data_IF_706026591605
#
_entry.id   IF_706026591605
#
_cell.length_a   1.000
_cell.length_b   1.000
_cell.length_c   1.000
_cell.angle_alpha   90.00
_cell.angle_beta   90.00
_cell.angle_gamma   90.00
#
_symmetry.space_group_name_H-M   'P 1'
#
loop_
_entity.id
_entity.type
_entity.pdbx_description
1 polymer ?
#
# COMPACT_ATOMS: atom_id res chain seq x y z
N UNK A 1 15.84 0.44 13.75
CA UNK A 1 14.44 0.54 13.86
C UNK A 1 14.09 2.52 13.41
N UNK A 2 13.33 2.23 12.32
CA UNK A 2 13.04 3.95 12.16
C UNK A 2 12.47 4.15 12.25
N UNK A 3 11.92 5.02 13.67
CA UNK A 3 10.88 5.47 14.38
C UNK A 3 11.02 7.33 13.99
N UNK A 4 10.19 7.80 13.29
CA UNK A 4 10.16 9.37 13.20
C UNK A 4 9.30 10.37 13.91
N UNK A 5 9.30 11.13 14.74
CA UNK A 5 8.55 12.00 15.64
C UNK A 5 8.18 12.99 14.37
N UNK A 6 7.60 14.01 14.92
CA UNK A 6 7.30 15.72 14.41
C UNK A 6 6.47 16.06 15.84
N UNK A 7 7.59 17.50 16.20
CA UNK A 7 6.86 18.01 17.31
C UNK A 7 7.32 19.72 16.07
N UNK A 8 5.63 20.42 16.56
CA UNK A 8 5.34 21.53 15.87
C UNK A 8 5.03 22.46 16.73
N UNK A 9 5.62 23.09 17.78
CA UNK A 9 5.46 23.74 19.22
C UNK A 9 4.21 24.96 19.36
N UNK A 10 4.21 25.10 18.00
CA UNK A 10 3.01 25.99 17.64
C UNK A 10 1.48 25.76 17.01
N UNK A 11 1.60 24.53 17.13
CA UNK A 11 0.25 24.01 16.88
C UNK A 11 -0.09 22.42 18.08
N UNK A 12 1.23 21.82 18.20
CA UNK A 12 0.98 20.88 19.34
C UNK A 12 2.00 21.19 20.60
N UNK A 13 1.30 20.46 21.76
CA UNK A 13 2.16 20.05 22.57
C UNK A 13 3.30 19.31 22.92
N UNK A 14 2.96 17.95 22.52
CA UNK A 14 3.26 16.49 22.51
C UNK A 14 3.80 16.16 20.83
N UNK A 15 4.92 15.74 21.12
CA UNK A 15 5.10 14.67 19.90
C UNK A 15 4.16 13.84 19.27
N UNK A 16 4.44 13.63 18.02
CA UNK A 16 3.44 12.62 17.06
C UNK A 16 4.10 12.25 16.14
N UNK A 17 3.70 11.27 15.69
CA UNK A 17 4.53 10.11 14.50
C UNK A 17 4.20 10.73 13.12
N UNK A 18 5.44 11.32 12.17
CA UNK A 18 5.61 11.92 11.06
C UNK A 18 4.46 10.51 10.28
N UNK A 19 4.35 11.65 9.05
CA UNK A 19 3.54 10.64 7.74
C UNK A 19 4.28 9.55 7.77
N UNK A 20 5.69 9.80 7.60
CA UNK A 20 6.77 8.84 6.83
C UNK A 20 7.34 7.71 8.13
N UNK A 21 6.72 8.16 9.05
CA UNK A 21 7.30 6.91 10.06
C UNK A 21 7.11 5.50 10.01
N UNK A 22 7.87 5.01 9.84
CA UNK A 22 7.87 3.34 9.26
C UNK A 22 8.15 2.35 9.90
N UNK A 23 8.13 1.95 11.17
CA UNK A 23 8.43 1.27 12.21
C UNK A 23 9.36 0.02 11.53
N UNK A 24 8.80 -0.63 10.65
CA UNK A 24 9.04 -1.84 9.64
C UNK A 24 9.31 -1.56 8.52
N UNK A 25 10.56 -1.52 7.97
CA UNK A 25 10.90 -1.22 6.37
C UNK A 25 12.02 -2.49 6.07
N UNK A 26 11.39 -3.15 5.22
CA UNK A 26 11.90 -4.51 4.83
C UNK A 26 12.07 -4.67 3.46
N UNK A 27 13.19 -4.79 2.43
CA UNK A 27 13.64 -5.03 1.31
C UNK A 27 14.60 -5.87 0.92
N UNK A 28 14.16 -7.24 0.56
CA UNK A 28 15.07 -8.50 -0.16
C UNK A 28 15.14 -8.41 -1.80
N UNK A 29 16.05 -8.72 -2.38
CA UNK A 29 16.05 -8.79 -3.48
C UNK A 29 17.12 -9.69 -3.63
N UNK A 30 16.53 -11.23 -4.40
CA UNK A 30 17.44 -12.47 -4.84
C UNK A 30 17.20 -12.41 -6.12
N UNK A 31 18.85 -13.05 -6.86
CA UNK A 31 18.82 -13.35 -8.41
C UNK A 31 19.64 -14.87 -8.61
N UNK A 32 19.13 -15.93 -9.19
CA UNK A 32 19.96 -17.04 -9.19
C UNK A 32 19.41 -17.58 -10.89
N UNK A 33 21.01 -18.17 -11.20
CA UNK A 33 20.99 -18.39 -12.64
C UNK A 33 20.91 -19.92 -11.53
N UNK A 34 19.48 -20.21 -12.80
CA UNK A 34 19.35 -21.84 -12.49
C UNK A 34 19.48 -22.82 -13.35
N UNK A 35 20.19 -21.81 -14.54
CA UNK A 35 20.97 -22.54 -16.19
C UNK A 35 21.57 -21.43 -16.26
N UNK A 36 22.84 -22.03 -17.44
CA UNK A 36 23.02 -20.39 -17.89
C UNK A 36 22.37 -19.58 -18.78
N UNK A 37 21.05 -19.71 -19.04
CA UNK A 37 20.15 -19.45 -20.01
C UNK A 37 18.94 -18.77 -19.38
N UNK A 38 18.80 -19.17 -18.01
CA UNK A 38 17.74 -19.15 -17.11
C UNK A 38 18.06 -18.25 -15.81
N UNK A 39 17.81 -16.68 -15.82
CA UNK A 39 17.69 -16.22 -14.70
C UNK A 39 16.77 -16.12 -13.80
N UNK A 40 16.54 -16.33 -12.23
CA UNK A 40 15.32 -15.98 -11.78
C UNK A 40 15.40 -15.24 -10.83
N UNK A 41 14.86 -14.62 -10.49
CA UNK A 41 15.09 -13.21 -9.75
C UNK A 41 13.20 -13.03 -9.23
N UNK A 42 13.69 -12.74 -7.81
CA UNK A 42 12.74 -12.64 -6.67
C UNK A 42 12.51 -11.19 -6.02
N UNK A 43 11.80 -10.16 -5.82
CA UNK A 43 11.81 -9.32 -4.83
C UNK A 43 10.66 -9.19 -3.69
N UNK A 44 11.23 -8.99 -2.64
CA UNK A 44 9.96 -9.10 -1.21
C UNK A 44 10.27 -7.81 -0.87
N UNK A 45 9.11 -7.25 -0.78
CA UNK A 45 9.14 -5.63 -0.14
C UNK A 45 7.79 -5.65 1.22
N UNK A 46 8.03 -5.66 2.82
CA UNK A 46 7.07 -5.19 3.52
C UNK A 46 7.67 -4.14 4.27
N UNK A 47 6.42 -3.09 4.22
CA UNK A 47 6.32 -1.55 5.16
C UNK A 47 5.29 -1.96 6.34
N UNK A 48 5.58 -1.71 7.61
CA UNK A 48 4.33 -1.14 8.11
C UNK A 48 3.52 0.46 7.61
N UNK A 49 2.37 0.12 7.52
CA UNK A 49 1.48 0.95 7.06
C UNK A 49 1.97 2.68 7.40
N UNK A 50 1.52 3.64 6.46
CA UNK A 50 1.84 5.20 6.58
C UNK A 50 0.66 5.20 7.86
N UNK A 51 1.48 7.03 8.76
CA UNK A 51 0.60 7.18 9.51
C UNK A 51 -0.42 8.04 8.86
N UNK A 52 -1.44 8.34 9.02
CA UNK A 52 -2.68 9.21 8.67
C UNK A 52 -3.44 9.92 9.69
N UNK A 53 -4.21 11.08 9.03
CA UNK A 53 -4.68 11.75 10.09
C UNK A 53 -6.18 11.15 9.52
N UNK A 54 -7.14 10.84 10.72
CA UNK A 54 -8.55 10.14 11.02
C UNK A 54 -9.25 11.18 11.90
N UNK A 55 -10.77 11.06 11.03
CA UNK A 55 -11.57 12.21 12.52
C UNK A 55 -11.73 11.57 13.45
N UNK A 56 -11.58 12.12 14.37
CA UNK A 56 -12.11 11.41 15.87
C UNK A 56 -13.39 10.95 16.57
N UNK A 57 -14.03 12.01 15.27
CA UNK A 57 -15.98 12.44 15.26
C UNK A 57 -16.14 13.10 14.53
N UNK A 58 -17.83 12.93 14.29
CA UNK A 58 -18.42 13.78 13.15
C UNK A 58 -19.56 14.73 14.02
N UNK A 59 -19.85 15.94 13.94
CA UNK A 59 -20.51 16.77 14.29
C UNK A 59 -21.64 17.29 12.99
N UNK A 60 -22.94 17.47 13.22
CA UNK A 60 -23.95 17.90 12.23
C UNK A 60 -23.90 19.36 12.79
N UNK A 61 -23.47 20.06 11.79
CA UNK A 61 -23.80 21.78 11.62
C UNK A 61 -24.96 22.43 10.53
N UNK A 62 -26.12 22.96 10.33
CA UNK A 62 -27.28 23.41 9.44
C UNK A 62 -27.04 21.75 8.37
N UNK A 63 -27.28 20.97 8.83
CA UNK A 63 -27.64 19.15 7.94
C UNK A 63 -26.58 19.18 7.49
N UNK A 64 -24.84 19.69 7.76
CA UNK A 64 -23.79 19.02 6.81
C UNK A 64 -23.15 18.33 8.25
N UNK A 65 -22.91 17.08 7.93
CA UNK A 65 -21.63 16.44 8.90
C UNK A 65 -20.11 17.22 8.48
N UNK A 66 -19.65 17.51 9.72
CA UNK A 66 -18.33 17.96 9.94
C UNK A 66 -17.74 16.95 10.41
N UNK A 67 -16.60 16.45 9.68
CA UNK A 67 -14.97 15.64 10.51
C UNK A 67 -14.32 16.69 11.86
N UNK A 68 -14.31 15.79 12.69
CA UNK A 68 -13.32 16.27 13.86
C UNK A 68 -12.26 15.81 13.57
N UNK A 69 -11.30 16.78 13.73
CA UNK A 69 -9.59 16.30 13.76
C UNK A 69 -9.49 16.82 15.40
N UNK A 70 -8.63 15.65 16.24
CA UNK A 70 -8.40 16.11 17.21
C UNK A 70 -6.89 15.76 17.20
N UNK A 71 -5.83 15.36 16.71
CA UNK A 71 -4.25 15.13 16.60
C UNK A 71 -4.13 14.58 14.85
N UNK A 72 -3.22 15.31 14.61
CA UNK A 72 -2.70 14.48 13.29
C UNK A 72 -2.21 12.94 13.32
N UNK A 73 -1.64 12.58 12.32
CA UNK A 73 -1.56 10.99 12.15
C UNK A 73 -1.70 10.09 13.40
N UNK A 74 -3.05 10.30 13.99
CA UNK A 74 -3.40 9.38 14.63
C UNK A 74 -4.10 8.32 14.43
N UNK A 75 -3.48 7.81 13.25
CA UNK A 75 -4.14 6.35 12.69
C UNK A 75 -2.93 5.49 11.93
N UNK A 76 -2.87 4.08 11.28
CA UNK A 76 -1.94 3.95 11.00
C UNK A 76 -2.65 2.81 9.98
N UNK A 77 -2.23 3.02 8.27
CA UNK A 77 -2.96 2.29 7.71
C UNK A 77 -2.56 0.95 7.68
N UNK A 78 -3.42 -0.10 6.85
CA UNK A 78 -3.13 -1.18 6.64
C UNK A 78 -1.36 -1.35 6.61
N UNK A 79 -0.80 -2.80 7.00
CA UNK A 79 0.86 -3.00 6.14
C UNK A 79 0.67 -3.10 4.75
N UNK A 80 1.95 -2.93 4.10
CA UNK A 80 1.86 -3.03 2.72
C UNK A 80 3.40 -4.34 2.28
N UNK A 81 2.46 -5.01 2.00
CA UNK A 81 3.65 -6.76 1.17
C UNK A 81 3.73 -6.39 -0.19
N UNK A 82 4.93 -7.13 -0.58
CA UNK A 82 4.53 -7.05 -2.15
C UNK A 82 5.80 -7.80 -2.35
N UNK A 83 5.12 -9.42 -3.25
CA UNK A 83 6.16 -10.37 -3.69
C UNK A 83 6.16 -9.97 -5.09
N UNK A 84 7.30 -10.10 -5.63
CA UNK A 84 7.50 -9.72 -6.99
C UNK A 84 8.45 -11.33 -7.47
N UNK A 85 8.02 -12.02 -8.72
CA UNK A 85 8.75 -12.94 -9.33
C UNK A 85 9.30 -12.77 -10.71
N UNK A 86 9.90 -13.24 -11.39
CA UNK A 86 10.53 -13.31 -12.66
C UNK A 86 11.44 -13.93 -12.76
N UNK A 87 11.64 -14.58 -14.52
CA UNK A 87 12.16 -15.68 -15.25
C UNK A 87 12.98 -14.37 -16.23
N UNK A 88 13.66 -14.40 -16.95
CA UNK A 88 14.03 -14.24 -17.69
C UNK A 88 15.22 -15.07 -18.27
N UNK A 89 14.62 -15.54 -19.58
CA UNK A 89 15.14 -17.03 -20.54
C UNK A 89 15.80 -16.24 -21.62
N UNK A 90 17.32 -16.29 -21.83
CA UNK A 90 17.96 -16.47 -23.34
C UNK A 90 17.68 -17.45 -23.98
N UNK A 91 16.86 -16.93 -24.60
CA UNK A 91 16.38 -17.85 -26.46
C UNK A 91 17.48 -18.42 -27.20
N UNK A 92 18.61 -17.52 -26.93
CA UNK A 92 19.85 -18.10 -27.43
C UNK A 92 20.48 -19.23 -26.93
N UNK A 93 21.16 -20.24 -27.99
CA UNK A 93 22.25 -21.40 -27.32
C UNK A 93 23.32 -20.75 -27.22
N UNK A 94 24.15 -20.31 -27.62
CA UNK A 94 25.29 -20.22 -27.86
C UNK A 94 25.18 -18.11 -27.38
N UNK A 95 26.34 -17.73 -26.78
CA UNK A 95 26.63 -15.89 -26.55
C UNK A 95 27.19 -15.47 -27.33
N UNK A 96 27.74 -16.14 -28.93
CA UNK A 96 28.32 -15.40 -30.19
C UNK A 96 27.91 -15.03 -31.05
N UNK A 97 26.12 -15.05 -31.05
CA UNK A 97 25.10 -14.90 -31.92
C UNK A 97 25.12 -12.76 -32.10
N UNK A 98 24.98 -12.85 -33.18
CA UNK A 98 24.70 -11.25 -33.89
C UNK A 98 23.50 -10.87 -33.35
N UNK A 99 22.81 -11.82 -32.71
CA UNK A 99 21.41 -11.41 -31.93
C UNK A 99 21.14 -12.14 -31.07
N UNK A 100 20.95 -11.04 -29.71
CA UNK A 100 20.32 -11.64 -28.24
C UNK A 100 18.91 -11.54 -28.09
N UNK A 101 18.08 -12.84 -28.07
CA UNK A 101 16.73 -12.66 -27.57
C UNK A 101 17.00 -12.90 -26.16
N UNK A 102 15.85 -12.21 -25.61
CA UNK A 102 15.67 -13.03 -23.85
C UNK A 102 13.85 -12.03 -23.94
N UNK A 103 13.41 -13.71 -23.25
CA UNK A 103 12.09 -13.91 -23.01
C UNK A 103 11.83 -13.48 -21.42
N UNK A 104 11.25 -12.26 -21.24
CA UNK A 104 11.38 -11.98 -19.79
C UNK A 104 9.69 -12.23 -18.91
N UNK A 105 10.05 -13.19 -18.65
CA UNK A 105 8.47 -13.31 -17.94
C UNK A 105 8.36 -13.14 -16.03
N UNK A 106 7.65 -11.89 -15.87
CA UNK A 106 6.95 -11.18 -14.81
C UNK A 106 5.95 -11.95 -14.02
N UNK A 107 5.83 -11.86 -12.53
CA UNK A 107 4.49 -11.73 -12.06
C UNK A 107 4.69 -10.55 -10.59
N UNK A 108 3.75 -9.61 -11.04
CA UNK A 108 3.98 -8.11 -9.91
C UNK A 108 2.80 -8.41 -9.34
N UNK A 109 3.15 -8.54 -7.55
CA UNK A 109 2.66 -9.00 -6.57
C UNK A 109 1.54 -10.17 -6.70
N UNK A 110 2.81 -11.17 -6.37
CA UNK A 110 2.39 -12.73 -6.86
C UNK A 110 1.19 -13.63 -6.07
N UNK A 111 1.65 -13.05 -4.54
CA UNK A 111 0.99 -13.63 -3.27
C UNK A 111 -0.69 -12.39 -3.18
N UNK A 112 -1.09 -12.10 -4.50
CA UNK A 112 -2.02 -11.36 -4.28
C UNK A 112 -2.84 -10.53 -3.22
N UNK A 113 -1.54 -9.91 -2.28
CA UNK A 113 -1.66 -9.07 -1.58
C UNK A 113 -2.15 -7.64 -1.24
N UNK A 114 -3.29 -7.17 -0.73
CA UNK A 114 -4.48 -6.49 -0.89
C UNK A 114 -3.75 -5.20 -0.28
N UNK A 115 -3.17 -4.72 -1.02
CA UNK A 115 -1.98 -2.94 -0.41
C UNK A 115 -3.39 -2.08 -0.74
N UNK A 116 -3.70 -2.02 0.68
CA UNK A 116 -4.62 -0.35 0.51
C UNK A 116 -3.77 1.13 0.22
N UNK A 117 -4.69 1.34 -0.71
CA UNK A 117 -3.95 2.71 -1.37
C UNK A 117 -4.59 4.02 -0.70
N UNK A 118 -5.81 3.78 -0.44
CA UNK A 118 -6.54 4.84 -0.22
C UNK A 118 -7.56 3.88 1.26
N UNK A 119 -8.03 5.07 2.11
CA UNK A 119 -9.02 5.05 3.31
C UNK A 119 -10.46 5.83 2.96
N UNK A 120 -10.91 5.76 3.23
CA UNK A 120 -12.18 6.51 2.73
C UNK A 120 -13.09 6.28 4.33
N UNK A 121 -13.98 6.78 4.96
CA UNK A 121 -15.14 7.13 5.63
C UNK A 121 -16.25 6.95 5.28
N UNK A 122 -17.04 5.80 4.97
CA UNK A 122 -18.16 5.49 4.13
C UNK A 122 -19.02 6.39 5.26
N UNK A 123 -19.93 7.54 5.03
CA UNK A 123 -21.26 7.88 5.42
C UNK A 123 -22.13 6.88 5.33
N UNK A 124 -22.80 6.40 6.61
CA UNK A 124 -23.74 5.44 6.36
C UNK A 124 -25.00 6.19 6.42
N UNK A 125 -25.93 5.41 5.80
CA UNK A 125 -27.23 6.09 4.94
C UNK A 125 -28.45 4.97 5.96
N UNK A 126 -29.32 5.63 6.09
CA UNK A 126 -30.74 4.88 6.33
C UNK A 126 -31.70 4.49 5.32
N UNK A 127 -32.45 3.44 5.74
CA UNK A 127 -33.39 3.10 4.38
C UNK A 127 -33.59 3.72 3.95
N UNK A 128 -34.17 5.29 4.35
CA UNK A 128 -34.67 6.24 3.37
C UNK A 128 -33.69 7.15 2.59
N UNK A 129 -32.28 6.60 2.54
CA UNK A 129 -31.72 7.22 1.84
C UNK A 129 -30.78 9.00 2.63
N UNK A 130 -31.14 8.92 4.10
CA UNK A 130 -30.71 10.10 4.76
C UNK A 130 -29.48 9.47 5.83
N UNK A 131 -28.68 10.30 5.57
CA UNK A 131 -27.57 10.46 6.13
C UNK A 131 -27.59 10.18 7.73
N UNK A 132 -27.29 8.72 8.06
CA UNK A 132 -27.00 8.20 9.35
C UNK A 132 -25.53 8.80 10.11
N UNK A 133 -25.73 9.52 11.00
CA UNK A 133 -25.11 10.40 12.17
C UNK A 133 -24.77 9.77 13.58
N UNK A 134 -23.85 8.58 14.08
CA UNK A 134 -23.47 7.81 14.99
C UNK A 134 -23.43 9.30 16.14
N UNK A 135 -24.59 10.13 16.74
CA UNK A 135 -24.28 11.58 17.34
C UNK A 135 -24.08 10.64 18.80
N UNK A 136 -24.78 9.52 19.12
CA UNK A 136 -25.24 8.92 20.16
C UNK A 136 -24.42 8.18 20.66
N UNK A 137 -23.64 8.15 21.73
CA UNK A 137 -22.39 7.03 22.10
C UNK A 137 -23.00 5.68 22.90
N UNK A 138 -24.12 5.87 22.79
CA UNK A 138 -25.04 4.42 23.03
C UNK A 138 -24.73 3.53 21.57
N UNK A 139 -25.35 4.31 20.59
CA UNK A 139 -25.77 3.67 19.29
C UNK A 139 -24.54 4.00 18.27
N UNK A 140 -23.43 3.62 18.87
CA UNK A 140 -22.30 3.96 17.75
C UNK A 140 -22.10 3.07 16.56
N UNK A 141 -23.17 3.37 15.15
CA UNK A 141 -22.95 2.78 14.11
C UNK A 141 -21.52 3.56 13.91
N UNK A 142 -20.33 2.78 14.01
CA UNK A 142 -18.78 3.04 13.87
C UNK A 142 -18.89 2.86 12.10
N UNK A 143 -18.58 4.31 12.04
CA UNK A 143 -17.88 4.17 10.56
C UNK A 143 -16.81 3.64 9.95
N UNK A 144 -17.39 2.35 9.20
CA UNK A 144 -16.04 1.71 9.20
C UNK A 144 -15.19 2.15 8.31
N UNK A 145 -13.68 2.28 8.26
CA UNK A 145 -13.17 2.71 7.56
C UNK A 145 -13.07 1.94 6.38
N UNK A 146 -13.01 2.11 5.00
CA UNK A 146 -12.94 1.25 4.29
C UNK A 146 -11.77 1.37 3.07
N UNK A 147 -10.98 0.85 2.84
CA UNK A 147 -9.79 0.63 2.47
C UNK A 147 -10.13 0.01 1.16
N UNK A 148 -9.49 1.06 0.05
CA UNK A 148 -9.69 0.18 -1.33
C UNK A 148 -8.05 0.17 -2.32
N UNK A 149 -8.07 -1.24 -2.47
CA UNK A 149 -6.77 -1.84 -3.03
C UNK A 149 -6.83 -1.36 -4.80
N UNK A 150 -5.65 -1.44 -5.63
CA UNK A 150 -5.44 -0.93 -6.47
C UNK A 150 -5.12 -1.67 -7.78
N UNK A 151 -4.51 -2.92 -7.16
CA UNK A 151 -3.94 -3.58 -7.81
C UNK A 151 -3.59 -5.24 -7.76
N UNK A 152 -4.22 -6.54 -8.14
CA UNK A 152 -3.85 -8.25 -7.70
C UNK A 152 -2.68 -8.19 -8.59
N UNK A 153 -2.65 -9.66 -8.44
CA UNK A 153 -1.66 -10.28 -9.37
C UNK A 153 -1.46 -9.75 -10.86
N UNK A 154 -0.28 -9.08 -11.42
CA UNK A 154 -0.11 -8.69 -12.82
C UNK A 154 0.70 -9.49 -13.63
N UNK A 155 0.05 -10.33 -14.22
CA UNK A 155 1.83 -11.03 -15.11
C UNK A 155 2.16 -10.00 -16.31
N UNK A 156 3.52 -10.27 -16.42
CA UNK A 156 4.08 -9.25 -17.88
C UNK A 156 4.71 -10.50 -18.33
N UNK A 157 4.92 -10.13 -19.46
CA UNK A 157 5.65 -11.01 -20.83
C UNK A 157 6.26 -9.80 -21.36
N UNK A 158 7.58 -9.83 -21.72
CA UNK A 158 8.51 -9.18 -22.45
C UNK A 158 9.73 -9.59 -23.33
N UNK A 159 9.64 -9.19 -24.72
CA UNK A 159 10.44 -9.74 -25.47
C UNK A 159 11.71 -8.51 -25.79
N UNK A 160 12.86 -9.02 -25.29
CA UNK A 160 13.94 -7.82 -25.83
C UNK A 160 14.84 -8.84 -26.68
N UNK A 161 15.12 -8.05 -28.09
CA UNK A 161 15.82 -8.19 -28.38
C UNK A 161 17.34 -6.99 -28.92
N UNK A 162 18.41 -7.46 -28.86
CA UNK A 162 19.60 -6.92 -28.85
C UNK A 162 20.26 -7.57 -30.08
N UNK A 163 20.95 -6.54 -31.05
CA UNK A 163 21.82 -6.77 -32.39
C UNK A 163 22.75 -6.11 -32.29
#
# INVERSE_FOLDING_TARGET
>A
FTRSLLKIPELFQDEYPARQDKPVDFSVSAGYFIKPRWLLSANFIYTSGLMTTVPAGFYNYRGTQVPLYTKPNNARMPDYMRFDIGSDFRLNKTSEGRFEHHLILSFYNFFNYRNAAFLYFTKTTDADGNFIIPADKLNSQEQIPTYRYVFSIIPSLTYNLRF
#
